data_IF_612017741761
#
_entry.id   IF_612017741761
#
_cell.length_a   1.000
_cell.length_b   1.000
_cell.length_c   1.000
_cell.angle_alpha   90.00
_cell.angle_beta   90.00
_cell.angle_gamma   90.00
#
_symmetry.space_group_name_H-M   'P 1'
#
loop_
_entity.id
_entity.type
_entity.pdbx_description
1 polymer ?
#
# COMPACT_ATOMS: atom_id res chain seq x y z
N UNK A 1 -1.82 48.61 59.23
CA UNK A 1 -2.24 48.53 58.01
C UNK A 1 -2.52 46.97 57.38
N UNK A 2 -4.26 47.28 57.16
CA UNK A 2 -4.63 47.54 56.16
C UNK A 2 -4.44 46.92 55.22
N UNK A 3 -5.63 46.19 54.64
CA UNK A 3 -5.82 45.21 53.43
C UNK A 3 -6.40 45.77 52.14
N UNK A 4 -5.47 45.40 51.08
CA UNK A 4 -6.48 46.62 50.04
C UNK A 4 -6.44 45.17 49.16
N UNK A 5 -7.75 44.16 49.07
CA UNK A 5 -8.17 43.68 48.02
C UNK A 5 -8.57 44.63 47.13
N UNK A 6 -8.25 44.86 45.72
CA UNK A 6 -8.58 45.45 44.89
C UNK A 6 -10.04 44.70 43.91
N UNK A 7 -11.15 45.17 43.70
CA UNK A 7 -12.23 45.51 43.69
C UNK A 7 -12.18 45.04 42.05
N UNK A 8 -12.85 43.64 41.61
CA UNK A 8 -13.82 43.99 40.37
C UNK A 8 -15.08 44.75 39.78
N UNK A 9 -14.90 45.85 38.84
CA UNK A 9 -15.64 46.99 38.95
C UNK A 9 -17.09 45.75 38.04
N UNK A 10 -17.74 46.24 38.82
CA UNK A 10 -19.38 46.25 38.65
C UNK A 10 -19.93 46.01 37.32
N UNK A 11 -21.01 44.60 36.98
CA UNK A 11 -21.80 44.48 36.50
C UNK A 11 -22.96 45.85 36.23
N UNK A 12 -22.91 46.47 34.88
CA UNK A 12 -23.42 47.54 34.30
C UNK A 12 -25.17 46.33 33.81
N UNK A 13 -26.22 46.61 34.20
CA UNK A 13 -27.50 45.89 33.46
C UNK A 13 -27.87 47.02 32.65
N UNK A 14 -27.70 46.24 31.38
CA UNK A 14 -28.08 46.61 30.20
C UNK A 14 -29.07 45.92 29.76
N UNK A 15 -30.76 46.47 30.02
CA UNK A 15 -31.92 46.19 30.27
C UNK A 15 -31.96 45.35 28.29
N UNK A 16 -32.56 44.26 28.99
CA UNK A 16 -32.62 43.11 27.19
C UNK A 16 -34.16 44.38 26.99
N UNK A 17 -33.88 44.47 25.98
CA UNK A 17 -35.20 44.80 24.78
C UNK A 17 -35.58 43.81 24.22
N UNK A 18 -36.84 43.01 24.75
CA UNK A 18 -37.49 42.21 24.41
C UNK A 18 -38.23 42.55 23.14
N UNK A 19 -37.52 42.16 21.80
CA UNK A 19 -38.05 42.34 20.86
C UNK A 19 -39.49 41.57 20.91
N UNK A 20 -40.28 42.22 21.28
CA UNK A 20 -42.09 40.89 20.98
C UNK A 20 -42.39 40.65 19.55
N UNK A 21 -42.26 39.58 19.27
CA UNK A 21 -42.32 38.66 18.14
C UNK A 21 -43.35 38.71 17.70
N UNK A 22 -44.23 39.72 17.41
CA UNK A 22 -45.65 39.17 16.65
C UNK A 22 -46.01 37.73 15.96
N UNK A 23 -46.49 37.09 17.05
CA UNK A 23 -47.30 35.51 16.42
C UNK A 23 -47.42 36.15 15.58
N UNK A 24 -47.37 35.80 14.00
CA UNK A 24 -48.38 35.70 12.98
C UNK A 24 -48.05 33.98 13.22
N UNK A 25 -49.40 33.35 12.37
CA UNK A 25 -49.68 32.04 12.11
C UNK A 25 -48.56 31.47 11.87
N UNK A 26 -47.89 30.26 12.05
CA UNK A 26 -46.76 29.28 11.66
C UNK A 26 -46.87 29.31 9.13
N UNK A 27 -45.90 30.42 9.43
CA UNK A 27 -45.10 29.87 8.45
C UNK A 27 -44.46 28.92 8.25
N UNK A 28 -44.94 27.67 7.53
CA UNK A 28 -44.77 26.51 7.54
C UNK A 28 -42.72 27.34 7.20
N UNK A 29 -41.91 26.30 8.38
CA UNK A 29 -40.23 26.37 8.01
C UNK A 29 -39.86 26.17 6.72
N UNK A 30 -39.70 26.80 5.56
CA UNK A 30 -39.56 26.64 4.24
C UNK A 30 -38.64 25.95 4.46
N UNK A 31 -38.77 24.45 4.43
CA UNK A 31 -37.66 23.42 4.52
C UNK A 31 -36.87 23.62 3.53
N UNK A 32 -35.49 23.83 3.70
CA UNK A 32 -33.99 24.31 2.47
C UNK A 32 -34.29 22.75 1.63
N UNK A 33 -34.54 23.27 0.66
CA UNK A 33 -34.58 22.11 -0.47
C UNK A 33 -33.58 21.39 -0.75
N UNK A 34 -31.86 21.95 -0.64
CA UNK A 34 -31.35 21.13 -0.46
C UNK A 34 -31.12 19.86 0.42
N UNK A 35 -31.42 20.40 1.53
CA UNK A 35 -31.47 19.42 2.89
C UNK A 35 -32.37 18.14 2.57
N UNK A 36 -33.97 18.52 1.96
CA UNK A 36 -34.59 17.50 1.27
C UNK A 36 -33.91 16.47 0.78
N UNK A 37 -32.84 17.10 -0.50
CA UNK A 37 -32.35 16.04 -1.47
C UNK A 37 -31.23 15.48 -0.45
N UNK A 38 -30.65 15.61 0.36
CA UNK A 38 -29.43 15.08 1.46
C UNK A 38 -30.32 14.22 2.24
N UNK A 39 -31.62 14.38 2.58
CA UNK A 39 -32.27 12.59 3.30
C UNK A 39 -32.61 11.57 2.84
N UNK A 40 -32.46 12.35 0.95
CA UNK A 40 -32.95 10.84 -0.20
C UNK A 40 -31.32 9.97 0.14
N UNK A 41 -31.51 9.07 0.20
CA UNK A 41 -30.12 8.31 0.05
C UNK A 41 -29.65 8.54 -1.12
N UNK A 42 -30.72 7.94 -2.39
CA UNK A 42 -30.17 7.67 -3.44
C UNK A 42 -29.90 9.09 -4.08
N UNK A 43 -30.30 10.59 -4.10
CA UNK A 43 -29.72 11.37 -4.14
C UNK A 43 -28.56 11.77 -3.65
N UNK A 44 -28.27 11.99 -2.69
CA UNK A 44 -27.15 11.91 -1.73
C UNK A 44 -25.72 11.06 -2.02
N UNK A 45 -26.20 9.56 -2.67
CA UNK A 45 -25.43 9.21 -3.60
C UNK A 45 -24.76 9.35 -4.47
N UNK A 46 -25.59 10.02 -5.76
CA UNK A 46 -25.19 10.84 -6.76
C UNK A 46 -24.97 11.67 -6.39
N UNK A 47 -24.86 12.70 -5.58
CA UNK A 47 -24.00 13.66 -5.78
C UNK A 47 -22.53 13.62 -4.84
N UNK A 48 -22.76 12.61 -4.25
CA UNK A 48 -21.39 12.54 -3.11
C UNK A 48 -20.51 11.80 -4.26
N UNK A 49 -21.07 11.00 -5.53
CA UNK A 49 -20.52 10.24 -6.28
C UNK A 49 -19.51 11.08 -7.48
N UNK A 50 -20.22 12.34 -7.58
CA UNK A 50 -19.59 13.37 -8.26
C UNK A 50 -18.50 14.14 -7.82
N UNK A 51 -18.25 14.32 -6.45
CA UNK A 51 -17.39 14.55 -5.54
C UNK A 51 -16.01 13.80 -5.02
N UNK A 52 -14.89 14.68 -4.92
CA UNK A 52 -13.48 14.38 -4.10
C UNK A 52 -13.74 14.33 -3.05
N UNK A 53 -12.64 13.70 -1.90
CA UNK A 53 -12.46 13.25 -0.72
C UNK A 53 -12.76 14.88 0.14
N UNK A 54 -12.24 15.84 -0.44
CA UNK A 54 -11.73 17.03 0.25
C UNK A 54 -13.23 18.13 0.07
N UNK A 55 -13.76 18.00 -1.18
CA UNK A 55 -14.78 18.97 -1.36
C UNK A 55 -16.01 18.18 -0.45
N UNK A 56 -16.05 16.72 -0.11
CA UNK A 56 -16.62 16.27 0.71
C UNK A 56 -16.55 16.61 2.13
N UNK A 57 -15.43 16.48 2.38
CA UNK A 57 -14.95 17.39 3.53
C UNK A 57 -15.18 18.94 3.84
N UNK A 58 -15.62 20.10 2.77
CA UNK A 58 -15.87 21.13 2.89
C UNK A 58 -17.09 21.05 3.12
N UNK A 59 -18.27 19.94 2.23
CA UNK A 59 -19.38 20.45 2.25
C UNK A 59 -20.13 19.76 3.73
N UNK A 60 -19.24 19.01 4.23
CA UNK A 60 -19.33 18.73 6.08
C UNK A 60 -19.28 19.97 6.83
N UNK A 61 -18.29 20.40 6.38
CA UNK A 61 -18.12 21.65 7.36
C UNK A 61 -18.78 22.86 7.02
N UNK A 62 -19.84 22.85 5.98
CA UNK A 62 -20.71 24.57 5.50
C UNK A 62 -21.46 24.49 6.50
N UNK A 63 -22.09 23.70 7.26
CA UNK A 63 -23.46 24.01 8.37
C UNK A 63 -23.59 22.83 9.13
N UNK A 64 -24.14 22.69 10.57
CA UNK A 64 -24.39 22.11 11.32
C UNK A 64 -25.26 21.14 10.62
N UNK A 65 -26.71 21.52 10.30
CA UNK A 65 -27.60 20.98 9.54
C UNK A 65 -26.94 20.48 8.40
N UNK A 66 -26.26 20.35 7.40
CA UNK A 66 -25.60 19.67 6.75
C UNK A 66 -25.30 18.80 6.61
N UNK A 67 -23.98 18.57 7.61
CA UNK A 67 -23.43 17.39 8.49
C UNK A 67 -24.13 16.24 8.96
N UNK A 68 -25.67 16.81 9.86
CA UNK A 68 -26.20 15.89 10.43
C UNK A 68 -27.44 15.47 9.10
N UNK A 69 -27.80 16.00 7.96
CA UNK A 69 -28.43 15.74 7.00
C UNK A 69 -27.85 14.52 6.05
N UNK A 70 -26.20 14.56 5.97
CA UNK A 70 -25.36 13.82 5.27
C UNK A 70 -24.65 12.41 5.68
N UNK A 71 -24.53 12.66 7.14
CA UNK A 71 -24.40 11.82 8.44
C UNK A 71 -25.14 11.87 9.42
N UNK A 72 -26.04 11.19 9.65
CA UNK A 72 -27.44 10.85 10.01
C UNK A 72 -26.67 10.21 11.66
N UNK A 73 -26.13 8.93 11.25
CA UNK A 73 -25.68 7.74 12.12
C UNK A 73 -24.20 7.79 11.98
N UNK A 74 -23.64 6.70 12.97
CA UNK A 74 -22.48 6.69 13.08
C UNK A 74 -22.48 5.17 12.14
N UNK A 75 -21.16 5.71 10.97
CA UNK A 75 -20.99 4.42 10.10
C UNK A 75 -21.25 5.31 8.91
N UNK A 76 -22.57 6.17 8.55
CA UNK A 76 -22.86 7.00 7.34
C UNK A 76 -21.74 7.64 6.65
N UNK A 77 -20.79 7.67 7.55
CA UNK A 77 -19.35 8.65 6.64
C UNK A 77 -18.38 7.25 5.59
N UNK A 78 -18.47 6.07 6.15
CA UNK A 78 -17.64 4.99 5.61
C UNK A 78 -18.14 4.48 4.76
N UNK A 79 -19.75 4.30 4.21
CA UNK A 79 -20.60 4.15 3.16
C UNK A 79 -20.30 5.04 2.22
N UNK A 80 -20.26 6.74 2.05
CA UNK A 80 -20.37 7.70 1.59
C UNK A 80 -18.75 7.94 0.97
N UNK A 81 -17.89 7.65 2.01
CA UNK A 81 -16.26 7.69 1.64
C UNK A 81 -15.77 6.55 0.12
N UNK A 82 -16.27 5.35 0.09
CA UNK A 82 -16.34 4.12 -0.67
C UNK A 82 -17.06 5.01 -2.23
N UNK A 83 -17.59 5.59 -2.09
CA UNK A 83 -18.94 6.57 -3.39
C UNK A 83 -17.97 7.49 -4.20
N UNK A 84 -17.11 8.18 -3.29
CA UNK A 84 -16.73 9.19 -3.77
C UNK A 84 -15.92 8.90 -5.32
N UNK A 85 -15.35 10.14 -6.02
CA UNK A 85 -14.11 10.37 -7.35
C UNK A 85 -13.22 9.75 -6.51
N UNK A 86 -12.02 9.03 -6.76
CA UNK A 86 -10.60 9.05 -6.56
C UNK A 86 -9.94 10.34 -6.72
N UNK A 87 -9.08 10.41 -6.03
CA UNK A 87 -8.67 11.79 -5.48
C UNK A 87 -7.56 12.36 -6.44
N UNK A 88 -6.60 10.99 -7.36
CA UNK A 88 -5.37 11.03 -8.06
C UNK A 88 -4.26 11.02 -6.95
N UNK A 89 -4.03 10.99 -5.92
CA UNK A 89 -3.10 11.04 -4.73
C UNK A 89 -2.41 10.13 -4.66
N UNK A 90 -3.05 9.09 -5.47
CA UNK A 90 -1.75 7.87 -5.53
C UNK A 90 -0.53 8.48 -6.59
N UNK A 91 -1.10 8.71 -7.61
CA UNK A 91 -0.24 8.82 -9.08
C UNK A 91 0.39 9.98 -8.62
N UNK A 92 -0.09 11.17 -7.37
CA UNK A 92 0.95 12.21 -7.23
C UNK A 92 2.33 11.57 -6.29
N UNK A 93 1.85 10.25 -5.58
CA UNK A 93 2.92 10.16 -4.75
C UNK A 93 3.78 9.04 -6.06
N UNK A 94 3.39 8.70 -6.64
CA UNK A 94 3.95 7.16 -7.73
C UNK A 94 5.10 8.72 -8.37
N UNK A 95 4.10 9.39 -8.84
CA UNK A 95 4.99 10.63 -9.39
C UNK A 95 6.83 11.49 -8.83
N UNK A 96 6.18 11.81 -7.35
CA UNK A 96 7.07 11.47 -6.99
C UNK A 96 8.42 10.88 -6.18
N UNK A 97 7.86 9.51 -6.09
CA UNK A 97 8.80 8.80 -5.53
C UNK A 97 9.26 8.06 -6.72
N UNK A 98 9.11 7.56 -8.00
CA UNK A 98 9.69 6.71 -8.74
C UNK A 98 10.31 7.87 -9.99
N UNK A 99 11.35 7.10 -10.55
CA UNK A 99 12.39 7.57 -10.93
C UNK A 99 12.73 7.05 -12.60
N UNK A 100 12.50 7.83 -13.12
CA UNK A 100 12.51 6.91 -15.02
C UNK A 100 14.03 7.27 -15.17
N UNK A 101 14.86 5.80 -15.61
CA UNK A 101 15.77 5.51 -15.99
C UNK A 101 16.51 6.76 -17.02
N UNK A 102 17.87 6.38 -17.42
CA UNK A 102 18.22 7.19 -18.32
C UNK A 102 17.91 6.81 -19.69
N UNK A 103 16.98 5.38 -20.10
CA UNK A 103 17.10 4.62 -21.12
C UNK A 103 15.82 5.25 -21.05
N UNK A 104 14.90 5.56 -20.58
CA UNK A 104 13.00 6.31 -20.55
C UNK A 104 13.52 7.23 -21.53
N UNK A 105 14.85 8.27 -21.65
CA UNK A 105 14.76 9.21 -22.56
C UNK A 105 15.54 9.00 -23.73
N UNK A 106 16.14 8.22 -23.56
CA UNK A 106 17.22 7.23 -25.01
C UNK A 106 16.05 6.97 -25.95
N UNK A 107 15.58 6.81 -25.20
CA UNK A 107 14.62 4.93 -26.43
C UNK A 107 13.20 5.79 -26.79
N UNK A 108 12.87 7.11 -26.16
CA UNK A 108 11.63 7.49 -26.52
C UNK A 108 10.57 7.11 -25.95
N UNK A 109 10.69 6.53 -24.87
CA UNK A 109 9.44 5.52 -24.08
C UNK A 109 8.19 6.89 -23.87
N UNK A 110 7.53 5.59 -23.61
CA UNK A 110 5.83 6.59 -23.34
C UNK A 110 5.36 6.36 -21.82
N UNK A 111 5.12 7.09 -20.95
CA UNK A 111 4.51 6.53 -19.66
C UNK A 111 3.13 6.56 -19.84
N UNK A 112 2.18 6.04 -19.15
CA UNK A 112 0.78 6.11 -18.82
C UNK A 112 0.21 6.22 -17.47
N UNK A 113 0.82 6.69 -16.62
CA UNK A 113 0.55 7.09 -15.21
C UNK A 113 -0.36 7.91 -15.14
N UNK A 114 -1.89 7.30 -15.14
CA UNK A 114 -2.74 8.60 -14.94
C UNK A 114 -4.21 8.26 -13.49
N UNK A 115 -4.64 8.76 -13.13
CA UNK A 115 -5.76 8.43 -12.31
C UNK A 115 -7.21 8.08 -13.49
N UNK A 116 -7.61 6.37 -13.03
CA UNK A 116 -9.02 5.88 -13.64
C UNK A 116 -10.07 6.97 -13.21
N UNK A 117 -10.26 8.01 -11.80
CA UNK A 117 -11.44 8.91 -11.70
C UNK A 117 -12.61 8.59 -12.74
N UNK A 118 -11.68 9.42 -14.31
CA UNK A 118 -12.62 10.21 -15.39
C UNK A 118 -13.11 8.88 -16.28
N UNK A 119 -12.10 7.70 -15.95
CA UNK A 119 -12.12 6.78 -17.07
C UNK A 119 -12.99 5.68 -16.59
N UNK A 120 -13.95 5.28 -17.40
CA UNK A 120 -14.99 4.30 -16.97
C UNK A 120 -14.54 2.66 -16.73
N UNK A 121 -13.98 2.07 -17.45
CA UNK A 121 -13.14 1.32 -17.40
C UNK A 121 -12.12 1.00 -16.55
N UNK A 122 -11.55 1.71 -15.39
CA UNK A 122 -10.58 1.21 -14.71
C UNK A 122 -11.34 0.83 -13.44
N UNK A 123 -11.20 -0.04 -12.47
CA UNK A 123 -11.56 -0.51 -11.53
C UNK A 123 -11.51 0.75 -10.50
N UNK A 124 -12.48 0.63 -9.35
CA UNK A 124 -12.58 1.11 -8.23
C UNK A 124 -12.86 0.52 -7.07
N UNK A 125 -12.35 0.48 -5.93
CA UNK A 125 -12.94 0.34 -4.90
C UNK A 125 -12.45 0.74 -3.84
N UNK A 126 -13.19 0.80 -2.40
CA UNK A 126 -12.90 1.47 -0.90
C UNK A 126 -11.32 1.24 -0.86
N UNK A 127 -10.80 2.01 0.14
CA UNK A 127 -9.16 1.51 0.84
C UNK A 127 -10.12 0.65 1.68
N UNK A 128 -9.35 -0.52 1.87
CA UNK A 128 -8.84 -1.48 2.59
C UNK A 128 -8.96 -0.22 4.34
N UNK A 129 -8.08 0.42 4.57
CA UNK A 129 -7.78 1.45 6.07
C UNK A 129 -8.84 2.41 5.57
N UNK A 130 -8.73 3.61 4.75
CA UNK A 130 -9.27 4.88 4.91
C UNK A 130 -10.59 4.74 4.53
N UNK A 131 -11.05 3.56 3.77
CA UNK A 131 -12.11 3.69 2.90
C UNK A 131 -12.81 4.56 1.46
N UNK A 132 -12.26 5.52 1.66
CA UNK A 132 -12.12 6.63 0.31
C UNK A 132 -11.94 5.50 -1.01
N UNK A 133 -12.84 5.61 -1.75
CA UNK A 133 -12.75 5.41 -3.48
C UNK A 133 -11.45 5.35 -3.48
N UNK A 134 -11.11 4.51 -4.03
CA UNK A 134 -9.06 4.53 -4.59
C UNK A 134 -9.56 3.47 -6.39
N UNK A 135 -9.15 4.03 -7.37
CA UNK A 135 -9.00 3.17 -8.60
C UNK A 135 -7.42 2.69 -8.92
N UNK A 136 -7.64 1.80 -9.56
CA UNK A 136 -6.31 0.74 -9.52
C UNK A 136 -5.10 1.38 -9.77
N UNK A 137 -5.13 2.27 -10.32
CA UNK A 137 -3.80 3.13 -10.51
C UNK A 137 -3.63 4.09 -9.25
N UNK A 138 -4.36 4.14 -8.33
CA UNK A 138 -4.14 5.20 -7.21
C UNK A 138 -3.74 4.12 -5.81
N UNK A 139 -4.09 2.47 -6.48
CA UNK A 139 -3.64 1.90 -4.76
C UNK A 139 -2.60 1.33 -4.94
N UNK A 140 -1.81 0.51 -4.05
CA UNK A 140 -0.36 0.08 -3.80
C UNK A 140 -0.98 -1.41 -4.89
N UNK A 141 0.63 -1.48 -5.53
CA UNK A 141 0.67 -2.47 -6.53
C UNK A 141 2.13 -3.01 -5.72
N UNK A 142 2.62 -4.24 -5.98
CA UNK A 142 3.95 -5.20 -5.84
C UNK A 142 4.20 -4.92 -7.13
N UNK A 143 4.52 -4.97 -8.18
CA UNK A 143 5.00 -4.40 -9.56
C UNK A 143 3.96 -3.33 -10.18
N UNK A 144 4.22 -2.25 -10.79
CA UNK A 144 3.64 -1.28 -11.75
C UNK A 144 4.21 -0.93 -13.28
N UNK A 145 3.90 -2.09 -13.87
CA UNK A 145 4.02 -1.57 -15.51
C UNK A 145 3.08 -0.85 -16.37
N UNK A 146 4.23 0.57 -16.21
CA UNK A 146 3.72 1.86 -16.70
C UNK A 146 4.59 2.55 -17.81
N UNK A 147 5.68 2.13 -18.46
CA UNK A 147 6.67 2.73 -19.21
C UNK A 147 6.29 1.48 -20.11
N UNK A 148 6.36 2.48 -21.54
CA UNK A 148 6.18 1.17 -23.28
C UNK A 148 7.08 2.11 -23.91
N UNK A 149 7.60 1.17 -24.74
CA UNK A 149 9.03 1.34 -25.57
C UNK A 149 8.46 0.45 -26.60
N UNK A 150 8.67 1.09 -27.99
CA UNK A 150 7.93 0.93 -29.05
C UNK A 150 8.60 0.24 -30.33
N UNK A 151 8.41 -1.03 -30.38
CA UNK A 151 9.10 -1.76 -31.32
C UNK A 151 10.20 -1.01 -32.13
N UNK A 152 11.35 -1.30 -32.81
CA UNK A 152 12.21 -0.98 -33.43
C UNK A 152 11.37 -1.42 -35.21
N UNK A 153 11.37 -2.71 -34.87
CA UNK A 153 11.34 -3.48 -36.01
C UNK A 153 9.70 -3.94 -35.75
N UNK A 154 9.16 -4.68 -36.67
CA UNK A 154 7.81 -5.50 -36.41
C UNK A 154 7.82 -6.79 -35.85
N UNK A 155 8.94 -7.50 -36.08
CA UNK A 155 9.19 -9.11 -35.62
C UNK A 155 9.99 -8.85 -34.01
N UNK A 156 9.84 -7.73 -33.62
CA UNK A 156 10.42 -7.05 -32.10
C UNK A 156 9.41 -7.40 -31.25
N UNK A 157 9.85 -8.08 -30.09
CA UNK A 157 8.77 -7.81 -28.94
C UNK A 157 8.63 -6.26 -28.67
N UNK A 158 7.81 -5.56 -27.97
CA UNK A 158 7.74 -4.15 -26.71
C UNK A 158 8.12 -4.53 -25.76
N UNK A 159 9.37 -3.64 -25.36
CA UNK A 159 9.59 -3.53 -23.74
C UNK A 159 8.52 -2.50 -23.02
N UNK A 160 9.21 -3.65 -22.26
CA UNK A 160 8.12 -2.43 -20.90
C UNK A 160 8.85 -2.92 -19.36
N UNK A 161 8.70 -1.53 -18.96
CA UNK A 161 9.32 -0.72 -17.52
C UNK A 161 8.29 -0.42 -16.46
N UNK A 162 8.85 -0.27 -15.59
CA UNK A 162 8.34 0.60 -14.36
C UNK A 162 9.05 0.40 -12.74
N UNK A 163 7.75 -0.11 -12.27
CA UNK A 163 8.64 0.12 -10.71
C UNK A 163 7.83 -1.12 -9.75
N UNK A 164 8.94 -1.57 -8.66
CA UNK A 164 8.72 -2.24 -7.55
C UNK A 164 7.66 -1.42 -6.37
N UNK A 165 6.74 -1.47 -5.91
CA UNK A 165 5.99 -0.73 -4.85
C UNK A 165 6.46 0.75 -5.25
N UNK A 166 6.78 1.40 -3.88
CA UNK A 166 7.31 2.83 -4.05
C UNK A 166 8.95 2.87 -4.25
N UNK A 167 9.70 1.64 -4.64
CA UNK A 167 11.06 2.15 -4.85
C UNK A 167 11.47 2.93 -5.89
N UNK A 168 12.38 4.06 -5.89
CA UNK A 168 12.42 4.67 -6.90
C UNK A 168 12.76 4.21 -8.45
N UNK A 169 13.69 3.11 -8.24
CA UNK A 169 14.76 2.85 -9.42
C UNK A 169 13.39 1.81 -10.76
N UNK A 170 13.79 2.75 -11.82
CA UNK A 170 12.89 2.33 -12.87
C UNK A 170 13.81 0.66 -12.79
N UNK A 171 12.56 -0.72 -13.50
CA UNK A 171 13.18 -1.89 -13.31
C UNK A 171 12.16 -2.14 -15.19
N UNK A 172 13.15 -3.04 -16.16
CA UNK A 172 12.37 -4.02 -17.01
C UNK A 172 11.43 -4.83 -16.05
N UNK A 173 10.39 -5.41 -17.13
CA UNK A 173 9.28 -5.95 -16.40
C UNK A 173 9.14 -7.03 -18.51
N UNK A 174 9.50 -7.91 -18.36
CA UNK A 174 9.55 -8.91 -19.51
C UNK A 174 8.15 -9.69 -19.45
N UNK A 175 7.68 -9.23 -20.84
CA UNK A 175 6.20 -10.22 -20.70
C UNK A 175 6.58 -11.48 -20.79
N UNK A 176 5.42 -12.32 -20.65
CA UNK A 176 5.48 -13.81 -20.90
C UNK A 176 6.25 -14.52 -22.23
N UNK A 177 6.14 -13.60 -23.34
CA UNK A 177 6.17 -13.71 -24.89
C UNK A 177 7.95 -13.69 -24.47
N UNK A 178 8.48 -13.14 -23.93
CA UNK A 178 10.07 -12.50 -24.02
C UNK A 178 11.04 -13.82 -23.42
N UNK A 179 10.32 -14.49 -22.45
CA UNK A 179 11.09 -16.12 -21.49
C UNK A 179 10.06 -17.33 -22.51
N UNK A 180 9.30 -17.65 -23.71
CA UNK A 180 9.74 -18.50 -24.49
C UNK A 180 8.53 -19.73 -23.69
N UNK A 181 7.27 -18.73 -22.82
CA UNK A 181 6.58 -19.51 -22.06
C UNK A 181 5.38 -20.09 -23.13
N UNK A 182 4.75 -21.60 -22.57
CA UNK A 182 3.95 -22.45 -23.83
C UNK A 182 2.73 -22.13 -23.09
N UNK A 183 2.89 -21.23 -21.89
CA UNK A 183 1.33 -20.45 -21.19
C UNK A 183 1.04 -19.22 -21.55
N UNK A 184 1.89 -18.61 -22.73
CA UNK A 184 1.61 -16.83 -22.87
C UNK A 184 0.49 -16.57 -24.01
N UNK A 185 -0.42 -15.82 -23.14
CA UNK A 185 -1.85 -15.35 -23.53
C UNK A 185 -1.66 -14.67 -25.11
N UNK A 186 -2.42 -13.56 -24.89
CA UNK A 186 -2.55 -12.44 -25.77
C UNK A 186 -0.91 -11.80 -25.31
N UNK A 187 -0.35 -11.58 -26.56
CA UNK A 187 1.14 -10.87 -26.25
C UNK A 187 0.46 -9.25 -25.85
N UNK A 188 1.27 -8.73 -24.96
CA UNK A 188 1.26 -7.62 -24.62
C UNK A 188 1.59 -6.56 -24.77
N UNK A 189 0.50 -5.75 -25.79
CA UNK A 189 0.28 -4.22 -26.59
C UNK A 189 0.36 -3.44 -25.63
N UNK A 190 0.67 -2.25 -26.60
CA UNK A 190 0.56 -0.81 -25.78
C UNK A 190 -0.52 -0.52 -25.38
N UNK A 191 -0.29 -0.17 -23.71
CA UNK A 191 -1.30 0.12 -23.14
C UNK A 191 -2.17 1.53 -23.08
N UNK A 192 -1.98 2.24 -24.71
CA UNK A 192 -2.65 3.28 -24.90
C UNK A 192 -3.73 3.00 -25.84
N UNK A 193 -3.86 1.65 -26.18
CA UNK A 193 -4.56 0.91 -27.53
C UNK A 193 -5.41 -0.23 -26.65
N UNK A 194 -4.83 -0.83 -25.87
CA UNK A 194 -5.38 -1.92 -25.44
C UNK A 194 -6.42 -1.75 -23.88
N UNK A 195 -7.15 -2.33 -23.66
CA UNK A 195 -7.98 -2.42 -22.57
C UNK A 195 -7.76 -4.10 -21.53
N UNK A 196 -6.86 -4.33 -21.80
CA UNK A 196 -5.96 -5.32 -20.78
C UNK A 196 -5.18 -4.85 -20.13
N UNK A 197 -4.51 -3.59 -20.82
CA UNK A 197 -3.32 -2.41 -20.02
C UNK A 197 -4.11 -1.76 -19.17
N UNK A 198 -3.07 -1.11 -18.32
CA UNK A 198 -1.53 -1.76 -17.86
C UNK A 198 -1.67 -3.04 -17.36
N UNK A 199 -0.43 -3.71 -17.49
CA UNK A 199 0.05 -4.77 -17.02
C UNK A 199 0.48 -5.04 -15.70
N UNK A 200 -0.38 -4.61 -14.46
CA UNK A 200 0.48 -4.25 -13.54
C UNK A 200 0.23 -6.04 -12.47
N UNK A 201 1.16 -6.08 -11.76
CA UNK A 201 1.27 -7.43 -11.20
C UNK A 201 1.80 -8.72 -11.79
N UNK A 202 2.20 -8.72 -13.11
CA UNK A 202 2.17 -9.51 -13.91
C UNK A 202 3.67 -9.38 -14.76
N UNK A 203 3.90 -10.51 -15.54
CA UNK A 203 4.84 -10.94 -16.12
C UNK A 203 6.17 -11.40 -15.20
N UNK A 204 7.79 -10.67 -15.47
CA UNK A 204 8.74 -10.69 -14.90
C UNK A 204 9.85 -9.67 -14.70
N UNK A 205 9.80 -9.61 -13.28
CA UNK A 205 10.83 -8.12 -13.52
C UNK A 205 12.27 -8.75 -13.41
N UNK A 206 13.49 -7.67 -13.84
CA UNK A 206 14.55 -7.97 -14.25
C UNK A 206 15.22 -6.65 -13.29
N UNK A 207 16.90 -6.95 -13.42
CA UNK A 207 17.27 -6.14 -12.69
C UNK A 207 16.96 -4.06 -13.28
N UNK A 208 17.31 -3.78 -12.12
CA UNK A 208 16.87 -2.16 -12.29
C UNK A 208 17.78 -1.63 -13.23
N UNK A 209 17.45 -0.63 -13.84
CA UNK A 209 18.44 -0.43 -15.10
C UNK A 209 20.04 0.29 -14.72
N UNK A 210 19.56 1.25 -13.50
CA UNK A 210 20.41 1.94 -12.85
C UNK A 210 21.61 0.33 -11.77
N UNK A 211 21.18 -0.15 -11.70
CA UNK A 211 22.10 -1.12 -10.74
C UNK A 211 23.00 -2.06 -12.08
N UNK A 212 24.66 -2.20 -11.36
CA UNK A 212 25.69 -2.87 -12.41
C UNK A 212 25.37 -4.32 -11.57
N UNK A 213 25.22 -4.72 -10.76
CA UNK A 213 24.71 -6.30 -10.31
C UNK A 213 24.02 -7.14 -11.44
N UNK A 214 24.72 -8.43 -11.06
CA UNK A 214 23.76 -9.49 -11.85
C UNK A 214 22.25 -10.02 -10.88
N UNK A 215 21.45 -10.22 -11.38
CA UNK A 215 20.67 -11.08 -11.27
C UNK A 215 19.58 -11.81 -12.66
N UNK A 216 18.62 -12.84 -12.55
CA UNK A 216 17.84 -13.70 -12.94
C UNK A 216 16.35 -12.97 -12.99
N UNK A 217 16.00 -12.85 -14.02
CA UNK A 217 14.47 -12.52 -14.19
C UNK A 217 13.56 -13.32 -13.47
N UNK A 218 12.73 -12.67 -12.57
CA UNK A 218 11.58 -13.53 -11.70
C UNK A 218 10.35 -13.26 -11.95
N UNK A 219 9.68 -14.47 -12.06
CA UNK A 219 7.87 -14.65 -11.70
C UNK A 219 7.78 -13.79 -11.23
N UNK A 220 6.99 -12.55 -11.86
CA UNK A 220 5.78 -11.74 -10.82
C UNK A 220 4.63 -12.97 -10.06
N UNK A 221 3.76 -14.03 -10.88
CA UNK A 221 3.32 -14.90 -10.26
C UNK A 221 3.41 -16.04 -8.60
N UNK A 222 5.08 -16.35 -9.28
CA UNK A 222 5.50 -17.23 -7.81
C UNK A 222 6.14 -16.30 -6.65
N UNK A 223 6.43 -14.65 -6.86
CA UNK A 223 6.66 -13.83 -5.92
C UNK A 223 5.56 -13.68 -5.25
N UNK A 224 4.06 -13.27 -6.21
CA UNK A 224 3.14 -13.12 -5.46
C UNK A 224 2.56 -14.26 -4.27
N UNK A 225 2.69 -15.58 -4.87
CA UNK A 225 2.27 -16.84 -4.24
C UNK A 225 3.53 -17.22 -2.92
N UNK A 226 4.42 -16.97 -3.16
CA UNK A 226 5.25 -17.11 -1.91
C UNK A 226 4.80 -16.60 -0.65
N UNK A 227 4.77 -17.77 0.09
CA UNK A 227 4.73 -18.20 1.80
C UNK A 227 6.25 -17.30 2.49
N UNK A 228 5.93 -16.02 2.91
CA UNK A 228 6.86 -15.37 3.69
C UNK A 228 7.21 -15.88 4.93
N UNK A 229 6.34 -17.22 5.85
CA UNK A 229 6.66 -17.20 6.50
C UNK A 229 7.35 -18.70 6.92
N UNK A 230 7.87 -19.07 5.41
CA UNK A 230 8.46 -20.39 5.89
C UNK A 230 9.68 -20.10 4.53
N UNK A 231 9.53 -19.05 3.79
CA UNK A 231 10.00 -18.34 2.51
C UNK A 231 10.92 -16.95 2.69
N UNK A 232 12.47 -16.82 1.84
CA UNK A 232 12.72 -15.20 1.99
C UNK A 232 13.21 -14.82 0.61
N UNK A 233 12.66 -14.20 0.46
CA UNK A 233 12.77 -13.51 -0.61
C UNK A 233 14.23 -12.90 -0.74
N UNK A 234 15.10 -13.47 0.06
CA UNK A 234 16.78 -13.35 -0.25
C UNK A 234 17.67 -14.64 -1.15
N UNK A 235 17.01 -15.60 -1.20
CA UNK A 235 17.37 -17.32 -1.10
C UNK A 235 18.17 -16.93 -2.71
N UNK A 236 19.19 -16.97 -2.95
CA UNK A 236 20.14 -16.67 -4.24
C UNK A 236 20.50 -18.30 -4.51
N UNK A 237 20.05 -18.15 -5.72
CA UNK A 237 20.64 -19.88 -6.51
C UNK A 237 22.15 -19.92 -6.81
N UNK A 238 22.82 -19.13 -7.02
CA UNK A 238 24.21 -19.22 -7.06
C UNK A 238 25.07 -17.90 -6.05
N UNK A 239 26.13 -18.59 -5.71
CA UNK A 239 27.07 -17.41 -5.17
C UNK A 239 27.41 -16.09 -5.53
N UNK A 240 27.09 -15.89 -7.36
CA UNK A 240 27.48 -15.25 -8.00
C UNK A 240 26.67 -14.02 -8.01
N UNK A 241 25.74 -14.03 -7.56
CA UNK A 241 24.42 -13.10 -7.38
C UNK A 241 24.37 -12.26 -5.73
N UNK A 242 24.17 -11.09 -5.59
CA UNK A 242 24.32 -10.54 -4.61
C UNK A 242 23.31 -11.14 -3.64
N UNK A 243 23.42 -10.52 -2.41
CA UNK A 243 22.42 -11.23 -1.11
C UNK A 243 21.37 -10.10 -0.71
N UNK A 244 20.02 -9.40 -0.69
CA UNK A 244 19.59 -9.91 -1.74
C UNK A 244 19.81 -10.14 -3.37
N UNK A 245 19.06 -10.73 -4.03
CA UNK A 245 19.12 -10.18 -5.66
C UNK A 245 19.15 -9.04 -6.37
N UNK A 246 19.44 -7.80 -6.76
CA UNK A 246 18.80 -6.36 -7.45
C UNK A 246 17.68 -7.20 -7.70
N UNK A 247 17.24 -7.75 -8.25
CA UNK A 247 15.94 -8.00 -8.80
C UNK A 247 14.66 -8.11 -7.66
N UNK A 248 15.06 -8.57 -6.96
CA UNK A 248 14.51 -9.03 -5.77
C UNK A 248 14.25 -7.96 -4.26
N UNK A 249 15.32 -6.98 -4.39
CA UNK A 249 15.87 -6.10 -3.05
C UNK A 249 14.74 -5.36 -2.20
N UNK A 250 14.15 -4.71 -3.25
CA UNK A 250 12.82 -4.08 -2.82
C UNK A 250 11.74 -5.03 -2.28
N UNK A 251 10.99 -5.84 -2.51
CA UNK A 251 10.40 -7.09 -2.20
C UNK A 251 10.94 -7.27 -0.72
N UNK A 252 12.06 -7.81 -0.71
CA UNK A 252 12.71 -8.46 0.36
C UNK A 252 12.51 -6.90 1.56
N UNK A 253 13.16 -5.72 1.30
CA UNK A 253 12.75 -4.95 1.98
C UNK A 253 11.76 -4.70 2.73
N UNK A 254 11.07 -4.80 1.82
CA UNK A 254 9.67 -4.26 2.24
C UNK A 254 9.04 -5.98 3.55
N UNK A 255 9.32 -6.90 2.73
CA UNK A 255 8.82 -7.86 3.64
C UNK A 255 9.70 -8.35 5.15
N UNK A 256 10.87 -7.90 5.21
CA UNK A 256 12.06 -7.82 5.95
C UNK A 256 11.63 -6.89 7.43
N UNK A 257 10.98 -5.71 6.94
CA UNK A 257 10.50 -4.76 7.56
C UNK A 257 9.20 -5.07 8.50
N UNK A 258 8.23 -6.26 7.53
CA UNK A 258 7.50 -6.33 8.48
C UNK A 258 7.90 -7.88 9.46
N UNK A 259 8.72 -7.89 9.81
CA UNK A 259 8.83 -9.02 10.52
C UNK A 259 9.78 -8.08 11.71
N UNK A 260 9.55 -9.09 12.86
CA UNK A 260 10.12 -8.49 14.28
C UNK A 260 10.24 -9.15 15.26
N UNK A 261 11.11 -9.41 16.24
CA UNK A 261 11.47 -10.26 17.40
C UNK A 261 10.60 -10.09 18.32
N UNK A 262 10.11 -10.81 19.12
CA UNK A 262 9.37 -10.45 20.49
C UNK A 262 9.48 -11.93 21.32
N UNK A 263 9.70 -11.74 22.53
CA UNK A 263 10.11 -12.11 23.52
C UNK A 263 8.21 -12.45 24.33
N UNK A 264 8.30 -13.74 24.46
CA UNK A 264 6.76 -13.86 25.42
C UNK A 264 6.18 -12.92 26.01
N UNK A 265 6.83 -12.13 26.96
CA UNK A 265 6.55 -11.02 27.80
C UNK A 265 6.27 -9.73 27.03
N UNK A 266 6.57 -9.13 26.10
CA UNK A 266 6.80 -8.31 24.99
C UNK A 266 5.89 -8.29 23.92
N UNK A 267 5.32 -9.74 23.68
CA UNK A 267 4.64 -9.77 22.55
C UNK A 267 2.85 -9.15 22.43
N UNK A 268 2.76 -7.87 21.83
CA UNK A 268 1.64 -7.59 21.76
C UNK A 268 0.43 -8.70 22.20
N UNK A 269 -0.41 -7.56 22.98
CA UNK A 269 -1.93 -8.56 23.19
C UNK A 269 -2.75 -8.84 22.07
N UNK A 270 -2.69 -8.00 20.97
CA UNK A 270 -3.40 -8.10 19.91
C UNK A 270 -3.42 -9.10 18.93
N UNK A 271 -1.65 -9.35 19.39
CA UNK A 271 -1.32 -10.55 18.44
C UNK A 271 -1.54 -12.22 19.15
N UNK A 272 -2.38 -12.06 20.62
CA UNK A 272 -2.89 -12.95 21.40
C UNK A 272 -4.42 -13.62 21.66
N UNK A 273 -5.06 -11.82 21.17
CA UNK A 273 -6.54 -12.40 20.89
C UNK A 273 -7.00 -12.95 19.82
N UNK A 274 -7.90 -14.11 19.95
CA UNK A 274 -8.39 -14.78 18.62
C UNK A 274 -7.60 -15.73 18.62
N UNK A 275 -6.69 -16.69 19.78
CA UNK A 275 -6.21 -17.75 18.97
C UNK A 275 -6.71 -18.83 20.36
N UNK A 276 -7.69 -19.71 20.20
CA UNK A 276 -7.95 -20.68 20.89
C UNK A 276 -6.93 -21.64 21.52
N UNK A 277 -6.08 -21.18 21.04
CA UNK A 277 -4.68 -22.32 21.49
C UNK A 277 -3.57 -21.29 22.16
N UNK A 278 -2.43 -21.48 22.76
CA UNK A 278 -1.83 -20.45 23.01
C UNK A 278 -0.05 -20.88 21.98
N UNK A 279 -0.45 -21.62 21.15
CA UNK A 279 0.24 -21.80 20.08
C UNK A 279 0.30 -21.11 19.11
N UNK A 280 1.63 -20.10 18.64
CA UNK A 280 2.02 -19.36 17.63
C UNK A 280 1.53 -20.31 16.26
N UNK A 281 -0.08 -20.00 15.81
CA UNK A 281 -0.20 -20.43 14.19
C UNK A 281 0.96 -20.06 13.42
N UNK A 282 1.74 -20.45 12.32
CA UNK A 282 2.53 -20.27 11.73
C UNK A 282 2.21 -18.98 10.75
N UNK A 283 3.33 -18.21 10.14
CA UNK A 283 2.72 -17.01 8.71
C UNK A 283 2.38 -17.68 7.94
N UNK A 284 1.46 -16.97 6.98
CA UNK A 284 1.34 -17.51 6.17
C UNK A 284 0.97 -16.73 4.79
N UNK A 285 1.14 -15.23 5.17
CA UNK A 285 1.30 -14.09 4.53
C UNK A 285 1.86 -14.13 3.35
N UNK A 286 1.43 -13.99 2.34
CA UNK A 286 2.13 -13.84 0.54
C UNK A 286 1.66 -12.29 0.58
N UNK A 287 2.67 -12.11 -1.13
CA UNK A 287 2.90 -10.72 -0.82
C UNK A 287 1.16 -10.41 -1.81
N UNK A 288 0.51 -11.72 -2.10
CA UNK A 288 -0.86 -11.34 -2.86
C UNK A 288 -1.81 -10.78 -1.52
N UNK A 289 -2.04 -11.25 -1.03
CA UNK A 289 -3.07 -11.01 0.11
C UNK A 289 -2.76 -9.52 0.66
N UNK A 290 -1.67 -8.89 0.87
CA UNK A 290 -0.76 -8.01 1.48
C UNK A 290 -1.04 -6.58 0.56
N UNK A 291 -1.17 -6.49 -0.90
CA UNK A 291 -0.75 -5.58 -2.40
C UNK A 291 -1.68 -5.95 -3.07
N UNK A 292 -2.13 -7.24 -3.38
CA UNK A 292 -3.29 -7.09 -4.15
C UNK A 292 -4.75 -7.28 -3.83
N UNK A 293 -4.94 -8.58 -2.80
CA UNK A 293 -6.07 -8.54 -2.38
C UNK A 293 -6.60 -7.67 -1.76
N UNK A 294 -5.86 -7.21 -0.49
CA UNK A 294 -5.89 -5.68 0.24
C UNK A 294 -5.96 -4.52 -1.06
N UNK A 295 -6.84 -4.08 -0.88
CA UNK A 295 -7.31 -3.04 -1.60
C UNK A 295 -6.85 -1.48 -0.67
N UNK A 296 -5.70 -1.40 -1.13
CA UNK A 296 -4.91 0.02 -0.52
C UNK A 296 -4.98 1.18 -1.07
N UNK A 297 -5.17 2.22 -0.85
CA UNK A 297 -4.57 3.73 -1.25
C UNK A 297 -3.16 3.66 -0.83
N UNK A 298 -2.05 4.04 -1.57
CA UNK A 298 -0.88 4.76 -1.68
C UNK A 298 -0.59 5.90 -0.57
N UNK A 299 -1.38 6.78 -0.39
CA UNK A 299 -1.01 7.36 0.82
C UNK A 299 -1.43 6.54 2.18
N UNK A 300 -1.96 5.34 2.61
CA UNK A 300 -2.19 4.24 3.58
C UNK A 300 -1.19 3.47 3.51
N UNK A 301 -0.58 3.12 2.29
CA UNK A 301 0.54 2.52 2.53
C UNK A 301 1.54 3.29 2.94
N UNK A 302 1.94 4.72 2.70
CA UNK A 302 2.88 4.96 3.02
C UNK A 302 2.92 5.43 4.78
N UNK A 303 1.85 5.77 5.09
CA UNK A 303 1.58 5.87 6.90
C UNK A 303 2.08 4.67 7.45
N UNK A 304 1.69 3.17 6.65
CA UNK A 304 1.74 2.18 7.13
C UNK A 304 3.20 1.91 7.41
N UNK A 305 4.16 2.39 6.49
CA UNK A 305 5.53 2.12 6.24
C UNK A 305 6.16 3.35 7.25
N UNK A 306 5.52 4.38 7.89
CA UNK A 306 5.91 4.88 8.57
C UNK A 306 5.81 4.90 10.23
N UNK A 307 4.58 4.53 10.37
CA UNK A 307 4.10 4.07 11.41
C UNK A 307 5.33 2.49 11.86
N UNK A 308 5.21 1.88 10.81
CA UNK A 308 6.10 0.37 11.10
C UNK A 308 7.26 0.89 11.81
N UNK A 309 8.23 2.17 11.12
CA UNK A 309 9.21 2.38 11.39
C UNK A 309 9.87 3.02 12.47
N UNK A 310 8.57 4.30 12.65
CA UNK A 310 8.33 4.54 14.28
C UNK A 310 8.40 3.36 15.17
N UNK A 311 7.34 2.59 15.21
CA UNK A 311 7.10 2.11 15.84
C UNK A 311 8.25 0.55 16.84
N UNK A 312 8.70 0.19 15.63
CA UNK A 312 9.52 -0.83 15.83
C UNK A 312 11.11 -0.71 15.06
N UNK A 313 11.81 0.17 15.48
CA UNK A 313 13.07 0.57 14.90
C UNK A 313 14.03 -0.69 15.67
N UNK A 314 14.35 -1.41 16.96
CA UNK A 314 14.78 -1.93 17.60
C UNK A 314 14.76 -3.29 17.47
N UNK A 315 13.83 -3.80 16.80
CA UNK A 315 12.98 -5.32 17.07
C UNK A 315 13.32 -5.64 16.11
N UNK A 316 14.96 -5.47 15.21
CA UNK A 316 14.77 -7.07 14.18
C UNK A 316 15.03 -7.90 14.67
N UNK A 317 15.88 -7.98 15.60
CA UNK A 317 17.09 -9.30 15.88
C UNK A 317 16.66 -9.68 17.12
N UNK A 318 16.29 -9.09 17.73
CA UNK A 318 16.62 -8.58 19.31
C UNK A 318 14.94 -8.54 19.64
N UNK A 319 14.24 -8.38 20.82
CA UNK A 319 12.77 -7.79 21.44
C UNK A 319 13.27 -6.33 22.30
N UNK A 320 12.20 -5.55 22.30
CA UNK A 320 12.52 -4.50 22.65
C UNK A 320 13.26 -4.29 24.19
N UNK A 321 12.42 -5.48 24.94
CA UNK A 321 13.10 -5.49 26.28
C UNK A 321 14.43 -6.09 26.31
N UNK A 322 15.36 -6.10 24.99
CA UNK A 322 16.46 -6.63 25.12
C UNK A 322 17.35 -8.30 25.02
N UNK A 323 16.28 -8.25 25.26
CA UNK A 323 15.86 -10.43 25.48
C UNK A 323 16.03 -10.70 24.33
N UNK A 324 17.15 -12.16 23.42
CA UNK A 324 17.25 -12.40 22.77
C UNK A 324 16.44 -13.84 22.93
N UNK A 325 15.95 -14.23 23.45
CA UNK A 325 14.99 -15.19 23.95
C UNK A 325 13.71 -14.90 23.24
N UNK A 326 12.65 -15.70 21.89
CA UNK A 326 11.79 -14.77 21.45
C UNK A 326 11.24 -15.92 20.44
N UNK A 327 10.79 -14.74 19.67
CA UNK A 327 10.44 -15.75 18.20
C UNK A 327 10.23 -14.42 16.96
N UNK A 328 10.51 -15.13 15.80
CA UNK A 328 10.50 -13.92 14.62
C UNK A 328 8.89 -13.44 14.02
N UNK A 329 7.89 -12.72 14.49
CA UNK A 329 6.76 -12.75 14.17
C UNK A 329 6.48 -11.72 12.87
N UNK A 330 6.00 -11.89 12.58
CA UNK A 330 5.18 -11.33 11.29
C UNK A 330 4.49 -10.20 11.70
N UNK A 331 4.45 -8.95 11.19
CA UNK A 331 3.41 -7.63 12.15
C UNK A 331 1.90 -7.73 10.97
N UNK A 332 2.29 -8.25 10.13
CA UNK A 332 0.71 -8.35 9.03
C UNK A 332 -0.15 -9.26 9.61
N UNK A 333 0.46 -10.81 10.17
CA UNK A 333 -0.78 -12.02 11.05
C UNK A 333 -0.40 -12.12 12.21
N UNK A 334 0.12 -11.40 12.92
CA UNK A 334 1.46 -11.62 14.54
C UNK A 334 1.57 -12.98 14.05
N UNK A 335 1.68 -14.04 13.23
CA UNK A 335 1.93 -15.83 12.87
C UNK A 335 3.69 -15.28 13.35
N UNK A 336 4.03 -16.81 13.64
CA UNK A 336 5.57 -17.10 13.71
C UNK A 336 6.52 -17.28 12.36
N UNK A 337 7.74 -16.45 11.98
CA UNK A 337 8.15 -16.83 10.78
C UNK A 337 9.55 -17.87 11.12
N UNK A 338 9.10 -19.27 10.41
CA UNK A 338 10.02 -20.28 10.26
C UNK A 338 11.22 -19.93 9.47
N UNK A 339 12.31 -19.82 9.66
CA UNK A 339 13.85 -19.82 8.15
C UNK A 339 13.35 -20.83 8.70
N UNK A 340 13.58 -21.62 7.30
CA UNK A 340 14.44 -22.73 7.12
C UNK A 340 16.02 -22.20 7.61
N UNK A 341 16.34 -23.12 8.75
CA UNK A 341 17.73 -23.60 8.79
C UNK A 341 18.53 -23.91 7.19
N UNK A 342 18.76 -23.26 6.58
CA UNK A 342 20.26 -23.45 6.02
C UNK A 342 21.02 -24.53 6.83
N UNK A 343 20.52 -25.58 6.43
CA UNK A 343 22.21 -26.60 7.14
C UNK A 343 23.34 -26.26 5.59
N UNK A 344 23.96 -25.47 6.63
CA UNK A 344 25.81 -25.49 5.83
C UNK A 344 25.90 -27.04 6.36
N UNK A 345 25.94 -28.03 4.90
CA UNK A 345 26.90 -28.66 4.78
C UNK A 345 27.93 -28.62 5.60
N UNK A 346 28.52 -28.31 6.42
CA UNK A 346 30.06 -28.35 6.95
C UNK A 346 30.58 -29.78 5.57
N UNK A 347 31.14 -29.30 5.02
CA UNK A 347 32.24 -29.87 3.99
C UNK A 347 33.44 -30.13 4.93
N UNK A 348 33.54 -31.28 5.82
CA UNK A 348 34.44 -31.75 6.26
C UNK A 348 35.45 -32.16 5.62
N UNK A 349 36.58 -31.29 5.22
CA UNK A 349 38.00 -31.20 4.54
C UNK A 349 38.51 -32.42 5.14
N UNK A 350 38.32 -33.44 4.97
CA UNK A 350 39.09 -35.36 5.25
C UNK A 350 39.82 -35.04 5.19
N UNK A 351 40.97 -35.41 5.79
CA UNK A 351 42.63 -34.83 6.22
C UNK A 351 43.05 -35.92 4.86
N UNK A 352 44.07 -35.28 3.68
CA UNK A 352 44.78 -35.95 2.78
C UNK A 352 45.71 -36.67 3.90
N UNK A 353 45.69 -37.88 4.59
CA UNK A 353 46.51 -38.69 5.19
C UNK A 353 47.52 -39.24 3.73
N UNK A 354 48.57 -39.00 3.68
CA UNK A 354 50.02 -39.36 2.59
C UNK A 354 49.70 -40.53 3.60
N UNK A 355 49.61 -41.36 2.98
CA UNK A 355 50.41 -43.17 3.92
C UNK A 355 51.38 -43.61 2.53
N UNK A 356 52.62 -42.92 2.61
CA UNK A 356 53.72 -43.89 1.96
C UNK A 356 53.13 -45.39 2.28
N UNK A 357 53.34 -45.91 1.41
CA UNK A 357 54.77 -47.53 1.28
C UNK A 357 54.63 -48.27 -0.09
N UNK A 358 55.84 -47.86 -0.66
CA UNK A 358 56.38 -48.72 -2.03
C UNK A 358 56.19 -50.56 -1.46
N UNK A 359 56.70 -50.88 -2.33
CA UNK A 359 57.65 -52.32 -1.92
C UNK A 359 59.09 -51.71 -2.02
#
# INVERSE_FOLDING_TARGET
METLKRKRPGCTLIEAHKKTRNNSPSESRQRCPIMEVFHQYGLLEMIVSSLYPDDLLALLLCSRSTHEAILPQPGSLENLLGKLKCSGRGVHVRNKRHKKSTFFYAYDCTETIKCGAKESTTECRPCARCKVSTCDECRIHCVYQSIYETPCDEDELPNFSGFILLSPLEVPILSPHHMDSDEAGSQWQDPSNSLQAPYHDQGFIDVPFEEDSFGLPESVEDLLEMDLGSHTLAASASSSVAHPSPVLRALYQTAEQRKRWFCDECRPSIATQGQESPQTSQCQCTLRNHFLDRWLCLRCYETEEHDLDASFVDQRERCACGRQDGTKTCLWCWGEVVHPMFEFEEVHNGDRNENTNQP
#
